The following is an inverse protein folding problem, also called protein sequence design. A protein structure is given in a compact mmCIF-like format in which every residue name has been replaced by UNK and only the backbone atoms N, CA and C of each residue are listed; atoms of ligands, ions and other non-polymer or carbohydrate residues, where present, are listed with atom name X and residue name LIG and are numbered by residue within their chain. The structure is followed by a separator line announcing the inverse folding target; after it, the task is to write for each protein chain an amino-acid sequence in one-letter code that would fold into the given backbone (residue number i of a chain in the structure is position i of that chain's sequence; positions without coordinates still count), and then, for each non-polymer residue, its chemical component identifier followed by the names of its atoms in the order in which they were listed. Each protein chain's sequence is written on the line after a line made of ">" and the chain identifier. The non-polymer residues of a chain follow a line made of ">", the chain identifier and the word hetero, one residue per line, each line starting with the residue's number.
data_IF_582731230623
#
_entry.id   IF_582731230623
#
_cell.length_a   1.000
_cell.length_b   1.000
_cell.length_c   1.000
_cell.angle_alpha   90.00
_cell.angle_beta   90.00
_cell.angle_gamma   90.00
#
_symmetry.space_group_name_H-M   'P 1'
#
loop_
_entity.id
_entity.type
_entity.pdbx_description
1 polymer ?
#
# COMPACT_ATOMS: atom_id res chain seq x y z
N UNK A 1 8.77 19.28 -1.83
CA UNK A 1 7.96 18.33 -0.67
C UNK A 1 8.04 17.10 -0.80
N UNK A 2 8.96 16.47 0.20
CA UNK A 2 9.14 14.85 0.06
C UNK A 2 8.02 13.95 -0.21
N UNK A 3 8.76 13.02 -0.44
CA UNK A 3 7.55 11.99 -0.47
C UNK A 3 7.86 11.17 0.83
N UNK A 4 6.44 10.46 1.39
CA UNK A 4 6.06 10.06 2.60
C UNK A 4 5.63 8.91 2.60
N UNK A 5 6.98 8.05 3.29
CA UNK A 5 7.45 6.60 3.12
C UNK A 5 6.02 6.00 3.99
N UNK A 6 5.61 4.46 3.01
CA UNK A 6 4.09 4.28 4.01
C UNK A 6 5.29 3.46 5.33
N UNK A 7 4.74 3.46 6.63
CA UNK A 7 4.66 3.52 7.87
C UNK A 7 4.54 1.48 8.05
N UNK A 8 5.25 1.02 9.03
CA UNK A 8 4.61 -0.06 9.26
C UNK A 8 4.40 0.16 11.00
N UNK A 9 2.96 -0.19 11.28
CA UNK A 9 2.74 0.10 12.51
C UNK A 9 3.59 -1.11 13.84
N UNK A 10 4.16 -0.53 14.61
CA UNK A 10 4.47 -1.29 15.69
C UNK A 10 3.05 -2.14 16.34
N UNK A 11 3.28 -3.44 15.80
CA UNK A 11 2.27 -4.38 16.63
C UNK A 11 2.48 -5.98 16.89
N UNK A 12 2.22 -6.25 18.06
CA UNK A 12 2.05 -7.78 18.34
C UNK A 12 1.61 -8.77 17.73
N UNK A 13 1.09 -8.11 16.03
CA UNK A 13 0.42 -8.95 15.22
C UNK A 13 0.85 -8.71 14.30
N UNK A 14 0.98 -8.94 12.40
CA UNK A 14 0.31 -8.72 11.19
C UNK A 14 0.42 -6.76 11.31
N UNK A 15 1.61 -6.27 11.23
CA UNK A 15 1.39 -4.53 10.90
C UNK A 15 0.79 -4.45 9.59
N UNK A 16 0.76 -4.97 8.68
CA UNK A 16 -0.47 -4.85 7.52
C UNK A 16 -1.74 -5.69 7.59
N UNK A 17 -2.55 -5.01 6.99
CA UNK A 17 -3.58 -5.92 6.26
C UNK A 17 -3.48 -6.35 4.95
N UNK A 18 -4.20 -7.83 4.44
CA UNK A 18 -4.20 -7.89 2.97
C UNK A 18 -5.29 -7.93 2.13
N UNK A 19 -5.15 -7.18 1.22
CA UNK A 19 -6.07 -6.99 0.07
C UNK A 19 -5.52 -6.78 -1.39
N UNK A 20 -6.34 -6.61 -2.22
CA UNK A 20 -6.11 -6.36 -3.49
C UNK A 20 -7.01 -5.34 -4.35
N UNK A 21 -6.46 -4.64 -5.43
CA UNK A 21 -7.14 -3.54 -6.05
C UNK A 21 -8.71 -4.01 -6.53
N UNK A 22 -9.48 -3.25 -6.37
CA UNK A 22 -10.83 -3.49 -6.87
C UNK A 22 -10.85 -3.94 -7.96
N UNK A 23 -12.23 -4.51 -8.75
CA UNK A 23 -12.52 -4.87 -10.28
C UNK A 23 -12.50 -3.59 -10.94
N UNK A 24 -11.83 -3.10 -11.92
CA UNK A 24 -12.01 -1.72 -12.30
C UNK A 24 -12.35 -2.16 -13.98
N UNK A 25 -12.72 -1.30 -14.87
CA UNK A 25 -13.12 -1.12 -16.28
C UNK A 25 -11.95 -1.73 -16.97
N UNK A 26 -12.52 -2.30 -18.06
CA UNK A 26 -11.23 -3.10 -18.66
C UNK A 26 -9.68 -1.96 -19.39
N UNK A 27 -8.42 -2.08 -19.30
CA UNK A 27 -7.23 -1.18 -19.83
C UNK A 27 -7.53 0.19 -18.86
N UNK A 28 -8.08 -0.49 -17.68
CA UNK A 28 -7.64 1.12 -16.67
C UNK A 28 -6.87 0.42 -15.62
N UNK A 29 -6.42 1.27 -14.60
CA UNK A 29 -5.43 1.58 -13.79
C UNK A 29 -5.59 2.44 -12.86
N UNK A 30 -5.21 2.07 -11.57
CA UNK A 30 -5.42 2.91 -10.66
C UNK A 30 -3.65 3.79 -10.19
N UNK A 31 -3.62 4.95 -9.64
CA UNK A 31 -2.53 5.56 -9.93
C UNK A 31 -1.58 5.17 -8.27
N UNK A 32 -0.44 4.96 -8.01
CA UNK A 32 -0.05 4.98 -6.78
C UNK A 32 1.11 6.47 -6.43
N UNK A 33 0.86 6.96 -5.34
CA UNK A 33 1.58 8.62 -5.43
C UNK A 33 2.45 8.47 -4.15
N UNK A 34 3.51 9.02 -4.25
CA UNK A 34 4.61 9.37 -3.14
C UNK A 34 4.12 9.79 -2.19
N UNK A 35 3.12 9.80 -1.67
CA UNK A 35 2.67 10.88 -0.47
C UNK A 35 1.10 10.31 -0.39
N UNK A 36 0.18 10.41 1.09
CA UNK A 36 -1.23 10.91 1.10
C UNK A 36 -1.82 12.24 0.43
N UNK A 37 -1.81 12.24 -0.71
CA UNK A 37 -2.49 13.23 -2.10
C UNK A 37 -2.40 13.08 -3.12
N UNK A 38 -3.65 13.07 -3.90
CA UNK A 38 -3.85 13.09 -5.33
C UNK A 38 -3.12 14.05 -6.34
N UNK A 39 -2.62 15.09 -5.34
CA UNK A 39 -1.88 16.47 -6.13
C UNK A 39 -0.73 16.02 -6.24
N UNK A 40 -0.15 15.33 -6.18
CA UNK A 40 1.78 14.63 -5.69
C UNK A 40 1.37 14.14 -7.37
N UNK A 41 2.38 14.30 -7.99
CA UNK A 41 2.59 13.43 -9.42
C UNK A 41 3.16 12.24 -8.64
N UNK A 42 2.11 10.83 -9.54
CA UNK A 42 2.02 9.48 -9.42
C UNK A 42 3.59 9.38 -9.69
N UNK A 43 3.99 7.79 -8.70
CA UNK A 43 5.05 7.19 -9.03
C UNK A 43 4.72 5.86 -9.78
N UNK A 44 3.83 5.54 -9.55
CA UNK A 44 3.33 4.32 -10.33
C UNK A 44 1.91 3.98 -10.47
N UNK A 45 1.49 2.89 -11.21
CA UNK A 45 0.45 2.41 -11.63
C UNK A 45 -0.05 0.86 -11.58
N UNK A 46 -1.59 0.45 -10.50
CA UNK A 46 -1.69 -0.49 -10.45
C UNK A 46 -2.88 -1.19 -10.85
N UNK A 47 -2.62 -2.60 -11.62
CA UNK A 47 -4.52 -3.17 -12.42
C UNK A 47 -4.91 -3.35 -11.73
N UNK A 48 -6.43 -3.90 -11.58
CA UNK A 48 -7.51 -4.64 -11.25
C UNK A 48 -6.75 -5.81 -10.73
N UNK A 49 -7.06 -6.64 -9.09
CA UNK A 49 -7.05 -7.71 -8.57
C UNK A 49 -5.22 -7.59 -8.22
N UNK A 50 -4.46 -6.57 -8.75
CA UNK A 50 -2.88 -6.59 -7.87
C UNK A 50 -3.33 -6.36 -6.44
N UNK A 51 -2.33 -7.88 -5.86
CA UNK A 51 -2.41 -7.55 -4.27
C UNK A 51 -1.50 -6.82 -3.28
N UNK A 52 -1.95 -6.14 -2.42
CA UNK A 52 -1.27 -5.35 -1.85
C UNK A 52 -1.92 -5.82 -0.61
N UNK A 53 -0.34 -5.00 0.19
CA UNK A 53 -0.97 -5.35 1.75
C UNK A 53 -0.84 -3.88 2.53
N UNK A 54 -2.10 -3.33 2.92
CA UNK A 54 -2.60 -2.02 3.82
C UNK A 54 -1.99 -1.98 5.16
N UNK A 55 -1.02 -0.94 5.29
CA UNK A 55 -0.32 -0.90 6.59
C UNK A 55 -0.22 0.71 7.16
N UNK A 56 -0.97 1.74 6.42
CA UNK A 56 -1.05 2.45 7.04
C UNK A 56 -2.22 3.24 6.50
N UNK A 57 -3.02 4.38 7.16
CA UNK A 57 -4.04 4.96 6.47
C UNK A 57 -3.63 6.79 6.71
N UNK A 58 -4.64 7.02 5.93
CA UNK A 58 -4.20 8.66 6.13
C UNK A 58 -4.62 9.32 6.87
N UNK A 59 -4.69 10.61 7.48
CA UNK A 59 -5.31 11.28 8.28
C UNK A 59 -6.74 11.68 8.65
N UNK A 60 -6.91 11.84 7.44
CA UNK A 60 -8.31 11.94 6.51
C UNK A 60 -9.28 10.82 5.98
N UNK A 61 -8.29 9.62 6.28
CA UNK A 61 -9.14 8.29 5.80
C UNK A 61 -9.37 8.18 4.71
N UNK A 62 -9.04 8.77 3.05
CA UNK A 62 -8.93 9.18 2.20
C UNK A 62 -8.51 7.93 1.58
N UNK A 63 -7.07 7.85 2.22
CA UNK A 63 -5.91 7.61 1.21
C UNK A 63 -5.18 6.26 2.37
N UNK A 64 -4.57 5.24 1.69
CA UNK A 64 -3.89 3.97 2.37
C UNK A 64 -2.69 3.60 1.62
N UNK A 65 -1.56 3.80 2.79
CA UNK A 65 -0.11 3.23 2.72
C UNK A 65 -0.47 1.85 2.26
N UNK A 66 0.04 1.55 0.75
CA UNK A 66 0.44 0.29 0.27
C UNK A 66 1.89 -0.39 0.65
N UNK A 67 1.85 -1.84 0.54
CA UNK A 67 3.29 -2.44 0.11
C UNK A 67 2.57 -3.38 -1.28
N UNK A 68 3.31 -3.41 -2.31
CA UNK A 68 2.94 -4.30 -3.38
C UNK A 68 4.33 -4.97 -4.13
N UNK A 69 3.97 -5.97 -4.66
CA UNK A 69 4.93 -7.07 -5.22
C UNK A 69 5.21 -6.34 -6.92
N UNK A 70 6.38 -6.20 -7.26
CA UNK A 70 6.39 -5.85 -8.34
C UNK A 70 6.29 -7.00 -9.35
N UNK A 71 6.69 -8.36 -8.57
CA UNK A 71 6.73 -9.35 -9.10
C UNK A 71 6.07 -10.69 -8.47
N UNK A 72 5.04 -11.49 -9.22
CA UNK A 72 4.30 -12.62 -8.44
C UNK A 72 5.03 -13.24 -7.59
N UNK A 73 5.01 -13.25 -6.69
CA UNK A 73 5.64 -14.23 -5.35
C UNK A 73 6.60 -13.81 -4.52
N UNK A 74 6.83 -12.33 -4.63
CA UNK A 74 8.33 -12.07 -4.11
C UNK A 74 7.81 -12.16 -2.71
N UNK A 75 8.55 -11.88 -2.00
CA UNK A 75 8.25 -11.66 -0.24
C UNK A 75 8.03 -10.47 0.02
N UNK A 76 7.30 -9.73 0.21
CA UNK A 76 8.10 -8.23 0.98
C UNK A 76 8.18 -8.19 1.95
N UNK A 77 8.26 -8.95 3.04
CA UNK A 77 8.57 -9.05 4.45
C UNK A 77 7.81 -8.11 5.68
N UNK A 78 6.75 -8.05 5.36
CA UNK A 78 5.47 -7.15 5.98
C UNK A 78 4.62 -8.25 6.71
N UNK A 79 4.71 -9.65 7.00
CA UNK A 79 3.71 -10.41 7.61
C UNK A 79 4.59 -11.02 8.81
N UNK A 80 5.68 -9.91 9.21
CA UNK A 80 6.53 -10.44 10.52
C UNK A 80 6.29 -8.77 10.91
N UNK A 81 5.81 -9.08 12.80
CA UNK A 81 5.87 -8.23 13.24
C UNK A 81 6.96 -6.93 13.64
N UNK A 82 6.58 -5.95 13.76
CA UNK A 82 7.94 -4.90 13.84
C UNK A 82 7.94 -3.94 15.09
N UNK A 83 9.24 -4.20 15.74
CA UNK A 83 8.95 -4.00 17.05
C UNK A 83 9.02 -2.15 17.02
N UNK A 84 8.95 -1.65 16.40
CA UNK A 84 8.42 0.15 16.56
C UNK A 84 8.32 0.45 15.19
N UNK A 85 7.14 1.28 15.43
CA UNK A 85 6.83 2.19 14.27
C UNK A 85 8.28 2.55 12.99
N UNK A 86 8.04 1.70 11.73
CA UNK A 86 9.95 2.27 11.16
C UNK A 86 8.98 2.22 9.72
N UNK A 87 9.42 3.28 8.91
CA UNK A 87 9.18 3.28 7.33
C UNK A 87 9.75 2.17 6.37
N UNK A 88 8.93 1.67 5.81
CA UNK A 88 8.89 0.19 4.81
C UNK A 88 10.48 0.97 4.18
N UNK A 89 11.28 0.29 4.12
CA UNK A 89 12.62 0.09 2.95
C UNK A 89 12.71 -1.60 2.61
N UNK A 90 11.83 -2.56 2.48
CA UNK A 90 12.23 -3.39 2.11
C UNK A 90 12.21 -3.56 0.94
N UNK A 91 11.73 -4.84 0.26
CA UNK A 91 12.14 -5.48 -1.05
C UNK A 91 11.50 -4.79 -1.95
N UNK A 92 10.11 -4.85 -1.60
CA UNK A 92 9.11 -4.22 -2.32
C UNK A 92 8.79 -3.01 -2.74
N UNK A 93 7.63 -2.90 -3.52
CA UNK A 93 7.63 -1.54 -3.90
C UNK A 93 6.06 -0.75 -3.08
N UNK A 94 6.48 0.35 -2.25
CA UNK A 94 5.42 1.11 -1.57
C UNK A 94 5.14 2.54 -2.09
N UNK A 95 3.45 2.88 -1.39
CA UNK A 95 3.29 4.41 -1.86
C UNK A 95 1.68 4.53 -1.22
N UNK A 96 1.16 5.40 -2.17
CA UNK A 96 -0.32 5.85 -1.24
C UNK A 96 -1.21 5.52 -2.18
N UNK A 97 -2.35 5.07 -2.44
CA UNK A 97 -3.83 5.07 -3.47
C UNK A 97 -4.97 4.95 -2.79
N UNK A 98 -6.06 5.61 -2.94
CA UNK A 98 -7.72 5.64 -2.85
C UNK A 98 -7.97 4.88 -1.93
N UNK A 99 -8.63 4.95 -1.27
CA UNK A 99 -9.50 3.47 0.32
C UNK A 99 -9.52 3.39 -0.61
N UNK A 100 -10.68 3.66 -1.28
CA UNK A 100 -12.11 3.20 -1.64
C UNK A 100 -11.71 2.06 -3.29
N UNK A 101 -10.22 2.19 -3.36
CA UNK A 101 -9.92 1.54 -4.62
C UNK A 101 -8.92 0.25 -4.33
N UNK A 102 -9.19 -0.37 -2.82
CA UNK A 102 -8.90 -1.09 -2.14
C UNK A 102 -10.09 -1.87 -1.62
N UNK A 103 -9.71 -3.50 -1.63
CA UNK A 103 -10.30 -4.30 -1.41
C UNK A 103 -9.37 -4.66 -0.43
N UNK A 104 -10.25 -5.10 1.27
CA UNK A 104 -9.70 -5.60 1.98
C UNK A 104 -10.05 -7.10 2.01
N UNK A 105 -9.66 -8.15 1.94
CA UNK A 105 -9.12 -9.74 2.10
C UNK A 105 -9.49 -10.17 3.58
N UNK A 106 -8.01 -10.35 4.39
CA UNK A 106 -8.01 -10.37 5.26
C UNK A 106 -7.17 -9.23 6.23
N UNK A 107 -7.47 -9.49 7.72
CA UNK A 107 -6.67 -8.32 8.48
C UNK A 107 -6.75 -8.90 10.37
#
# INVERSE_FOLDING_TARGET
>A
MGNEPVTLSASETDPCSYGEIVELAPETTISVYPGASEELEPIGELAEATPVWVCETSNDEQMVGIIYATYQGEDCEVSSPVAEDTDYFGPCDSGWVMARDVKLLAG
#
